data_IF_616010409228
#
_entry.id   IF_616010409228
#
_cell.length_a   1.000
_cell.length_b   1.000
_cell.length_c   1.000
_cell.angle_alpha   90.00
_cell.angle_beta   90.00
_cell.angle_gamma   90.00
#
_symmetry.space_group_name_H-M   'P 1'
#
loop_
_entity.id
_entity.type
_entity.pdbx_description
1 polymer ?
#
# COMPACT_ATOMS: atom_id res chain seq x y z
N UNK A 1 -12.45 -2.00 -64.99
CA UNK A 1 -12.05 -3.68 -65.20
C UNK A 1 -11.15 -4.18 -64.34
N UNK A 2 -11.00 -4.70 -63.30
CA UNK A 2 -9.92 -5.52 -62.47
C UNK A 2 -9.42 -4.43 -61.27
N UNK A 3 -9.68 -4.96 -60.05
CA UNK A 3 -9.58 -5.37 -58.81
C UNK A 3 -8.67 -6.19 -58.19
N UNK A 4 -8.04 -6.00 -57.25
CA UNK A 4 -6.98 -6.87 -56.16
C UNK A 4 -5.85 -7.30 -56.59
N UNK A 5 -4.72 -7.30 -56.41
CA UNK A 5 -4.74 -7.19 -54.23
C UNK A 5 -3.46 -7.87 -54.12
N UNK A 6 -2.37 -7.61 -53.03
CA UNK A 6 -1.65 -8.29 -52.03
C UNK A 6 -0.70 -9.15 -53.05
N UNK A 7 0.71 -8.26 -52.79
CA UNK A 7 1.62 -9.51 -52.35
C UNK A 7 2.78 -9.03 -51.06
N UNK A 8 2.33 -9.38 -50.11
CA UNK A 8 3.02 -8.91 -48.57
C UNK A 8 4.33 -9.46 -49.39
N UNK A 9 5.79 -8.90 -48.73
CA UNK A 9 6.87 -9.37 -48.85
C UNK A 9 7.58 -8.58 -47.31
N UNK A 10 7.76 -9.15 -46.44
CA UNK A 10 8.38 -9.40 -45.26
C UNK A 10 9.75 -8.61 -45.38
N UNK A 11 9.87 -7.33 -44.89
CA UNK A 11 11.28 -7.47 -44.17
C UNK A 11 11.03 -6.09 -42.77
N UNK A 12 11.60 -7.00 -41.67
CA UNK A 12 11.98 -6.03 -40.38
C UNK A 12 11.33 -4.94 -40.34
N UNK A 13 10.41 -5.68 -39.32
CA UNK A 13 9.87 -4.92 -38.39
C UNK A 13 11.00 -4.64 -36.66
N UNK A 14 12.05 -3.99 -37.43
CA UNK A 14 12.49 -3.39 -36.23
C UNK A 14 12.38 -2.07 -35.61
N UNK A 15 11.34 -2.49 -34.79
CA UNK A 15 11.12 -1.66 -33.75
C UNK A 15 12.15 -1.94 -32.66
N UNK A 16 12.15 -0.45 -32.11
CA UNK A 16 13.14 -0.76 -30.73
C UNK A 16 12.39 -1.11 -29.68
N UNK A 17 12.60 -2.22 -29.78
CA UNK A 17 12.19 -3.09 -28.33
C UNK A 17 13.50 -2.17 -27.55
N UNK A 18 12.71 -0.97 -26.31
CA UNK A 18 13.48 -0.42 -25.16
C UNK A 18 13.24 -1.74 -24.29
N UNK A 19 14.35 -2.47 -23.75
CA UNK A 19 14.54 -3.07 -22.70
C UNK A 19 13.66 -2.91 -21.67
N UNK A 20 12.82 -3.60 -20.84
CA UNK A 20 11.19 -3.98 -20.49
C UNK A 20 12.08 -3.09 -18.76
N UNK A 21 11.56 -1.75 -19.25
CA UNK A 21 12.04 -1.07 -17.84
C UNK A 21 11.24 -1.63 -16.66
N UNK A 22 11.63 -2.32 -15.92
CA UNK A 22 10.60 -2.95 -14.71
C UNK A 22 10.61 -1.82 -13.56
N UNK A 23 9.64 -1.23 -13.95
CA UNK A 23 8.33 -0.66 -12.75
C UNK A 23 9.10 -1.10 -11.47
N UNK A 24 9.81 -0.63 -10.38
CA UNK A 24 10.06 -1.73 -8.77
C UNK A 24 9.30 -0.82 -8.37
N UNK A 25 7.64 -1.55 -8.01
CA UNK A 25 6.73 -0.83 -6.94
C UNK A 25 7.58 -0.63 -6.11
N UNK A 26 7.50 0.02 -4.38
CA UNK A 26 7.91 0.04 -3.57
C UNK A 26 6.98 0.54 -2.67
N UNK A 27 6.92 0.12 -1.28
CA UNK A 27 6.65 0.67 -0.20
C UNK A 27 7.22 1.39 0.86
N UNK A 28 7.05 2.27 1.45
CA UNK A 28 7.92 2.58 2.70
C UNK A 28 6.50 2.90 3.80
N UNK A 29 6.73 2.27 5.42
CA UNK A 29 6.10 2.54 6.40
C UNK A 29 7.14 3.27 7.53
N UNK A 30 6.49 4.29 7.93
CA UNK A 30 7.38 4.59 9.24
C UNK A 30 6.29 5.19 10.28
N UNK A 31 6.85 4.10 11.05
CA UNK A 31 6.11 4.71 12.74
C UNK A 31 7.13 4.59 13.61
N UNK A 32 6.43 5.12 14.86
CA UNK A 32 7.43 5.16 16.39
C UNK A 32 7.95 3.97 16.72
N UNK A 33 9.03 3.26 16.90
CA UNK A 33 9.20 1.70 17.23
C UNK A 33 8.83 1.69 18.76
N UNK A 34 8.35 2.55 19.92
CA UNK A 34 7.44 2.02 21.27
C UNK A 34 6.30 3.31 20.89
N UNK A 35 5.42 3.04 21.68
CA UNK A 35 4.23 3.34 21.67
C UNK A 35 3.84 3.16 23.24
N UNK A 36 2.94 4.88 23.77
CA UNK A 36 3.09 5.00 24.63
C UNK A 36 1.42 5.18 25.20
N UNK A 37 0.35 4.37 26.35
CA UNK A 37 -0.52 4.43 26.31
C UNK A 37 -1.21 5.77 26.30
N UNK A 38 -3.09 6.46 25.50
CA UNK A 38 -2.98 7.34 25.36
C UNK A 38 -2.49 8.65 24.90
N UNK A 39 -1.66 8.30 23.86
CA UNK A 39 -1.02 8.63 22.58
C UNK A 39 -1.61 8.89 21.42
N UNK A 40 -1.69 9.50 20.77
CA UNK A 40 -1.98 9.44 19.03
C UNK A 40 -0.84 9.52 18.44
N UNK A 41 -0.90 8.39 17.63
CA UNK A 41 0.31 7.69 16.83
C UNK A 41 -0.04 8.00 16.06
N UNK A 42 1.39 8.59 14.55
CA UNK A 42 0.83 8.72 13.34
C UNK A 42 1.91 7.63 12.30
N UNK A 43 1.31 6.97 11.81
CA UNK A 43 1.76 5.98 11.36
C UNK A 43 1.91 6.77 9.28
N UNK A 44 3.25 6.93 9.06
CA UNK A 44 3.15 7.63 7.25
C UNK A 44 3.30 6.29 7.08
N UNK A 45 2.28 6.19 5.38
CA UNK A 45 2.84 5.00 4.40
C UNK A 45 2.68 5.59 2.95
N UNK A 46 3.57 5.55 2.39
CA UNK A 46 3.93 5.75 0.93
C UNK A 46 4.25 4.41 -0.05
N UNK A 47 3.07 5.13 -1.24
CA UNK A 47 3.68 4.22 -2.43
C UNK A 47 4.38 5.13 -3.35
N UNK A 48 5.36 4.04 -4.17
CA UNK A 48 6.10 4.60 -5.30
C UNK A 48 6.20 3.40 -6.42
N UNK A 49 6.32 4.01 -7.65
CA UNK A 49 6.05 3.19 -8.84
C UNK A 49 4.63 2.97 -8.91
N UNK A 50 2.99 3.69 -8.37
CA UNK A 50 2.41 2.79 -8.57
C UNK A 50 1.46 3.34 -9.36
N UNK A 51 0.52 2.72 -10.29
CA UNK A 51 -0.49 3.28 -11.71
C UNK A 51 -1.46 3.74 -11.02
N UNK A 52 -1.96 2.91 -10.27
CA UNK A 52 -3.50 2.81 -9.81
C UNK A 52 -3.89 3.39 -8.17
N UNK A 53 -4.76 3.61 -7.08
CA UNK A 53 -5.20 3.57 -5.94
C UNK A 53 -4.47 2.04 -5.58
N UNK A 54 -4.11 1.67 -4.11
CA UNK A 54 -3.81 0.99 -3.78
C UNK A 54 -4.19 1.14 -2.14
N UNK A 55 -5.28 -0.22 -1.78
CA UNK A 55 -5.42 -0.15 -0.70
C UNK A 55 -4.45 -1.21 0.59
N UNK A 56 -4.22 -0.34 1.54
CA UNK A 56 -3.65 -0.80 2.71
C UNK A 56 -4.04 -1.09 4.07
N UNK A 57 -3.45 -1.83 4.13
CA UNK A 57 -4.17 -2.10 5.87
C UNK A 57 -2.62 -2.61 6.34
N UNK A 58 -2.88 -0.95 7.68
CA UNK A 58 -1.73 -1.18 8.83
C UNK A 58 -2.66 -1.58 10.04
N UNK A 59 -1.92 -2.30 10.37
CA UNK A 59 -2.01 -3.02 12.22
C UNK A 59 -0.60 -2.60 13.10
N UNK A 60 -1.28 -2.04 13.87
CA UNK A 60 -0.52 -1.76 15.29
C UNK A 60 -1.00 -2.51 16.33
N UNK A 61 0.27 -3.34 16.59
CA UNK A 61 -0.30 -4.45 17.73
C UNK A 61 1.15 -4.48 18.68
N UNK A 62 0.74 -5.21 19.80
CA UNK A 62 1.85 -5.62 20.97
C UNK A 62 1.46 -6.42 22.23
N UNK A 63 2.40 -6.76 22.71
CA UNK A 63 2.16 -6.81 24.36
C UNK A 63 1.93 -5.74 25.56
N UNK A 64 1.26 -5.13 26.21
CA UNK A 64 1.20 -3.91 26.77
C UNK A 64 2.26 -4.94 27.74
N UNK A 65 3.09 -3.79 28.97
CA UNK A 65 3.83 -4.10 30.42
C UNK A 65 2.89 -4.91 31.39
N UNK A 66 1.73 -5.09 31.10
CA UNK A 66 0.31 -5.56 31.96
C UNK A 66 0.01 -6.70 31.12
N UNK A 67 0.79 -7.47 30.12
CA UNK A 67 0.10 -8.75 29.76
C UNK A 67 -1.20 -8.73 28.90
N UNK A 68 -1.36 -7.92 28.21
CA UNK A 68 -2.60 -7.13 27.44
C UNK A 68 -2.23 -7.43 26.15
N UNK A 69 -2.59 -7.92 25.00
CA UNK A 69 -2.29 -7.73 23.63
C UNK A 69 -3.15 -6.64 22.93
N UNK A 70 -2.95 -5.59 22.61
CA UNK A 70 -3.40 -4.55 21.55
C UNK A 70 -3.26 -5.11 20.21
N UNK A 71 -4.38 -4.84 19.84
CA UNK A 71 -4.45 -4.99 18.06
C UNK A 71 -5.56 -3.69 17.79
N UNK A 72 -5.05 -2.80 16.45
CA UNK A 72 -5.98 -1.65 16.05
C UNK A 72 -4.98 -2.11 14.90
N UNK A 73 -6.02 -1.61 13.94
CA UNK A 73 -6.37 -1.99 12.53
C UNK A 73 -7.20 -0.89 11.98
N UNK A 74 -5.86 -0.04 10.72
CA UNK A 74 -6.70 0.99 9.82
C UNK A 74 -6.49 0.65 8.38
N UNK A 75 -7.76 0.21 7.52
CA UNK A 75 -7.35 0.35 6.16
C UNK A 75 -7.50 1.91 5.82
N UNK A 76 -6.92 2.44 4.34
CA UNK A 76 -6.69 3.49 3.68
C UNK A 76 -6.23 3.21 2.08
N UNK A 77 -6.70 4.14 1.45
CA UNK A 77 -6.73 3.84 -0.15
C UNK A 77 -5.80 5.27 -0.11
N UNK A 78 -4.38 4.21 -0.48
CA UNK A 78 -3.24 5.24 -1.38
C UNK A 78 -3.32 5.40 -2.53
N UNK A 79 -3.46 6.72 -2.54
CA UNK A 79 -3.46 7.09 -4.58
C UNK A 79 -1.74 6.90 -4.84
N UNK A 80 -1.65 6.55 -6.01
CA UNK A 80 -0.50 6.89 -6.67
C UNK A 80 0.67 7.63 -6.32
N UNK A 81 1.66 7.29 -6.21
CA UNK A 81 2.99 7.77 -5.87
C UNK A 81 2.96 8.79 -4.27
N UNK A 82 2.19 8.85 -3.73
CA UNK A 82 1.21 9.31 -2.67
C UNK A 82 2.34 9.28 -1.37
N UNK A 83 1.76 10.00 -0.06
CA UNK A 83 2.52 9.37 1.16
C UNK A 83 1.06 10.08 1.73
N UNK A 84 0.54 9.26 3.02
CA UNK A 84 -0.94 9.73 3.67
C UNK A 84 -0.60 9.33 5.43
N UNK A 85 -0.73 9.79 5.89
CA UNK A 85 -0.60 9.49 7.78
C UNK A 85 -1.79 8.86 8.23
N UNK A 86 -1.71 8.11 8.73
CA UNK A 86 -2.68 6.95 9.16
C UNK A 86 -2.49 7.38 10.53
N UNK A 87 -3.71 7.90 11.55
CA UNK A 87 -3.64 7.78 13.22
C UNK A 87 -4.31 7.18 13.87
N UNK A 88 -3.87 6.42 14.45
CA UNK A 88 -4.11 5.47 15.78
C UNK A 88 -4.23 6.14 17.15
N UNK A 89 -5.16 5.68 17.67
CA UNK A 89 -5.55 6.23 19.43
C UNK A 89 -5.21 4.78 20.16
N UNK A 90 -4.59 4.74 20.92
CA UNK A 90 -4.01 3.41 21.82
C UNK A 90 -4.94 4.44 23.13
N UNK A 91 -6.47 4.01 23.10
CA UNK A 91 -7.58 4.60 24.17
C UNK A 91 -6.74 2.91 25.45
N UNK A 92 -6.36 3.40 26.61
CA UNK A 92 -6.04 2.51 27.84
C UNK A 92 -7.90 2.15 27.97
N UNK A 93 -8.56 1.68 27.42
CA UNK A 93 -9.89 1.28 28.07
C UNK A 93 -10.17 -0.45 27.92
N UNK A 94 -9.77 -0.74 29.50
CA UNK A 94 -9.87 -2.18 29.50
C UNK A 94 -12.02 -2.36 29.52
N UNK A 95 -12.65 -2.38 28.50
CA UNK A 95 -13.95 -2.59 28.80
C UNK A 95 -14.45 -4.25 28.06
N UNK A 96 -14.15 -5.02 28.46
CA UNK A 96 -14.75 -6.33 27.87
C UNK A 96 -16.26 -6.36 28.69
N UNK A 97 -17.01 -6.10 28.13
CA UNK A 97 -18.36 -6.93 28.25
C UNK A 97 -18.71 -7.63 27.05
N UNK A 98 -19.08 -9.21 27.08
CA UNK A 98 -19.52 -9.89 25.70
C UNK A 98 -21.30 -10.50 26.86
N UNK A 99 -22.41 -9.62 26.19
CA UNK A 99 -23.35 -11.14 26.21
C UNK A 99 -23.65 -11.05 24.62
N UNK A 100 -23.93 -12.36 24.38
CA UNK A 100 -24.21 -13.39 22.77
C UNK A 100 -26.16 -13.18 23.11
#
# INVERSE_FOLDING_TARGET
MGSLGKTEESLGRLGWVWDGMVWVRTYSVVASRVLRPNQVFHVAVSSHGTEGDVQVSAEVGGEQDSGNIILLRQIADLQPDSTQVLKFEVCLILLRVWFV
#
